data_IF_894385509748
#
_entry.id   IF_894385509748
#
_cell.length_a   1.000
_cell.length_b   1.000
_cell.length_c   1.000
_cell.angle_alpha   90.00
_cell.angle_beta   90.00
_cell.angle_gamma   90.00
#
_symmetry.space_group_name_H-M   'P 1'
#
loop_
_entity.id
_entity.type
_entity.pdbx_description
1 polymer ?
#
# COMPACT_ATOMS: atom_id res chain seq x y z
N UNK A 1 -6.54 -7.96 4.82
CA UNK A 1 -6.79 -6.69 5.78
C UNK A 1 -5.35 -6.53 6.69
N UNK A 2 -4.98 -5.49 6.85
CA UNK A 2 -3.75 -5.21 7.63
C UNK A 2 -3.98 -4.30 9.03
N UNK A 3 -2.74 -5.21 10.00
CA UNK A 3 -2.62 -5.03 10.97
C UNK A 3 -1.64 -3.47 11.09
N UNK A 4 -1.64 -2.71 12.50
CA UNK A 4 -0.52 -1.72 12.63
C UNK A 4 1.08 -2.69 12.79
N UNK A 5 0.99 -3.74 13.18
CA UNK A 5 2.58 -4.64 13.22
C UNK A 5 2.81 -4.42 11.44
N UNK A 6 2.28 -5.03 10.98
CA UNK A 6 2.60 -5.74 9.42
C UNK A 6 2.72 -4.27 8.53
N UNK A 7 1.91 -3.14 8.95
CA UNK A 7 2.30 -1.64 8.31
C UNK A 7 3.15 -1.11 8.74
N UNK A 8 3.59 -1.19 10.16
CA UNK A 8 5.30 -0.85 10.32
C UNK A 8 6.47 -1.34 9.51
N UNK A 9 6.38 -2.82 9.51
CA UNK A 9 7.23 -3.52 8.64
C UNK A 9 7.30 -2.87 7.08
N UNK A 10 6.32 -2.27 6.70
CA UNK A 10 6.52 -1.77 5.04
C UNK A 10 7.21 -0.49 5.24
N UNK A 11 8.13 -0.39 4.42
CA UNK A 11 9.44 0.66 4.00
C UNK A 11 9.17 1.57 2.64
N UNK A 12 9.48 2.34 2.37
CA UNK A 12 9.95 3.41 1.15
C UNK A 12 11.14 2.71 0.78
N UNK A 13 10.14 2.43 -0.56
CA UNK A 13 11.28 1.73 -1.45
C UNK A 13 10.73 0.06 -1.55
N UNK A 14 10.24 -0.10 -1.48
CA UNK A 14 9.36 -1.45 -1.27
C UNK A 14 8.48 -1.81 -2.80
N UNK A 15 8.80 -2.62 -3.26
CA UNK A 15 7.19 -2.93 -4.27
C UNK A 15 6.23 -4.00 -4.03
N UNK A 16 4.94 -3.54 -5.16
CA UNK A 16 3.86 -3.79 -4.18
C UNK A 16 3.94 -5.41 -3.35
N UNK A 17 4.60 -6.15 -4.25
CA UNK A 17 4.58 -7.79 -3.89
C UNK A 17 5.44 -8.11 -2.72
N UNK A 18 6.26 -6.79 -2.39
CA UNK A 18 6.84 -6.94 -1.02
C UNK A 18 6.30 -6.88 0.10
N UNK A 19 4.85 -5.67 -0.28
CA UNK A 19 3.90 -5.30 0.46
C UNK A 19 2.80 -6.24 0.88
N UNK A 20 2.57 -6.95 -0.31
CA UNK A 20 1.41 -8.01 -0.54
C UNK A 20 2.03 -9.31 0.21
N UNK A 21 3.32 -9.48 0.41
CA UNK A 21 4.04 -10.98 1.15
C UNK A 21 4.19 -10.07 2.38
N UNK A 22 4.26 -9.16 2.79
CA UNK A 22 3.86 -8.61 4.45
C UNK A 22 2.35 -8.49 5.05
N UNK A 23 1.57 -8.37 3.92
CA UNK A 23 -0.03 -8.24 4.79
C UNK A 23 -0.55 -9.48 4.68
N UNK A 24 0.01 -10.53 4.15
CA UNK A 24 -0.49 -11.94 3.39
C UNK A 24 -1.61 -11.48 2.88
N UNK A 25 -2.10 -10.45 1.50
CA UNK A 25 -3.23 -10.51 1.29
C UNK A 25 -3.30 -9.14 -0.01
N UNK A 26 -3.94 -9.16 -1.04
CA UNK A 26 -3.67 -8.38 -1.90
C UNK A 26 -4.84 -6.83 -1.54
N UNK A 27 -4.28 -5.86 -1.99
CA UNK A 27 -4.60 -4.66 -1.99
C UNK A 27 -5.66 -4.42 -2.91
N UNK A 28 -6.78 -3.56 -2.70
CA UNK A 28 -7.85 -2.76 -3.82
C UNK A 28 -7.22 -2.00 -4.50
N UNK A 29 -6.68 -1.87 -5.86
CA UNK A 29 -6.47 -0.53 -6.98
C UNK A 29 -7.74 0.52 -6.55
N UNK A 30 -6.68 1.67 -6.12
CA UNK A 30 -7.89 2.90 -5.73
C UNK A 30 -7.56 3.37 -7.23
N UNK A 31 -6.18 4.20 -7.75
CA UNK A 31 -5.91 4.38 -8.77
C UNK A 31 -4.90 4.51 -9.08
N UNK A 32 -4.73 4.65 -10.98
CA UNK A 32 -3.53 4.36 -11.19
C UNK A 32 -3.37 5.41 -12.67
N UNK A 33 -2.34 5.98 -12.77
CA UNK A 33 -2.22 7.22 -13.71
C UNK A 33 -0.01 7.30 -14.38
N UNK A 34 -0.64 7.69 -15.26
CA UNK A 34 0.85 7.74 -15.99
C UNK A 34 1.04 6.83 -17.49
N UNK A 35 2.22 6.06 -17.94
CA UNK A 35 2.54 5.33 -18.58
C UNK A 35 3.22 4.19 -17.49
N UNK A 36 2.90 2.75 -17.86
CA UNK A 36 3.36 1.72 -17.34
C UNK A 36 4.73 1.54 -17.55
N UNK A 37 5.32 1.50 -16.76
CA UNK A 37 7.06 1.74 -16.82
C UNK A 37 7.37 2.57 -17.12
N UNK A 38 6.99 3.71 -17.26
CA UNK A 38 7.74 4.70 -17.21
C UNK A 38 7.65 5.63 -15.88
N UNK A 39 9.04 6.55 -15.23
CA UNK A 39 9.08 7.34 -14.17
C UNK A 39 7.97 7.93 -13.68
N UNK A 40 6.77 8.47 -14.38
CA UNK A 40 5.57 8.44 -13.99
C UNK A 40 4.60 7.99 -13.80
N UNK A 41 4.68 6.44 -13.75
CA UNK A 41 3.40 5.51 -13.40
C UNK A 41 3.07 5.79 -11.92
N UNK A 42 1.99 5.85 -11.09
CA UNK A 42 1.98 6.02 -10.50
C UNK A 42 0.70 4.96 -10.02
N UNK A 43 0.55 4.40 -8.87
CA UNK A 43 -0.69 3.38 -8.31
C UNK A 43 -0.45 3.68 -7.00
N UNK A 44 -1.79 3.68 -6.40
CA UNK A 44 -2.41 3.89 -5.11
C UNK A 44 -3.29 2.37 -4.70
N UNK A 45 -3.00 1.91 -4.08
CA UNK A 45 -3.60 0.57 -3.45
C UNK A 45 -4.11 0.85 -1.63
N UNK A 46 -4.96 0.63 -1.68
CA UNK A 46 -5.35 0.71 -0.34
C UNK A 46 -5.83 -0.93 0.34
N UNK A 47 -5.45 -0.81 1.58
CA UNK A 47 -5.75 -2.90 2.10
C UNK A 47 -6.60 -2.29 3.45
N UNK A 48 -7.91 -2.91 3.48
CA UNK A 48 -8.54 -2.72 4.78
C UNK A 48 -7.39 -2.95 5.94
N UNK A 49 -7.99 -2.39 6.91
CA UNK A 49 -6.85 -2.61 8.31
C UNK A 49 -7.89 -3.77 8.74
N UNK A 50 -7.46 -4.17 9.87
CA UNK A 50 -7.73 -5.04 10.58
C UNK A 50 -7.95 -3.84 12.31
N UNK A 51 -8.86 -3.40 12.82
CA UNK A 51 -9.17 -2.30 13.62
C UNK A 51 -10.55 -2.02 13.79
N UNK A 52 -10.72 -0.91 13.81
CA UNK A 52 -12.54 0.41 13.44
C UNK A 52 -12.76 -0.21 12.48
N UNK A 53 -13.76 0.12 12.55
CA UNK A 53 -14.67 0.09 11.18
C UNK A 53 -14.52 1.00 9.59
N UNK A 54 -13.15 1.69 10.18
CA UNK A 54 -12.66 2.43 8.89
C UNK A 54 -11.02 2.65 8.42
N UNK A 55 -10.76 1.55 9.46
CA UNK A 55 -9.38 0.94 9.47
C UNK A 55 -8.83 0.84 8.05
N UNK A 56 -7.78 1.88 7.70
CA UNK A 56 -7.48 1.06 6.45
C UNK A 56 -5.68 1.94 6.31
N UNK A 57 -4.87 1.06 5.19
CA UNK A 57 -3.68 1.35 5.20
C UNK A 57 -4.13 1.98 3.14
N UNK A 58 -3.15 2.90 3.07
CA UNK A 58 -2.96 3.57 1.46
C UNK A 58 -1.48 3.72 1.34
N UNK A 59 -0.89 2.84 0.34
CA UNK A 59 0.36 3.04 -0.59
C UNK A 59 0.10 3.32 -1.64
N UNK A 60 1.17 4.71 -2.43
CA UNK A 60 1.48 5.36 -3.17
C UNK A 60 2.56 4.45 -3.74
N UNK A 61 2.93 3.76 -5.49
CA UNK A 61 3.82 3.67 -5.68
C UNK A 61 3.61 3.77 -6.79
N UNK A 62 5.65 4.52 -7.08
CA UNK A 62 5.59 5.28 -8.06
C UNK A 62 7.33 4.35 -8.90
N UNK A 63 6.88 4.34 -10.35
CA UNK A 63 7.98 3.38 -10.89
C UNK A 63 8.56 2.64 -10.31
N UNK A 64 7.07 1.42 -9.79
CA UNK A 64 7.55 0.17 -8.93
C UNK A 64 7.87 0.56 -7.57
N UNK A 65 8.03 1.33 -6.80
CA UNK A 65 8.67 1.65 -5.91
C UNK A 65 7.90 2.36 -4.77
N UNK A 66 7.29 2.04 -3.58
CA UNK A 66 6.49 2.54 -2.89
C UNK A 66 7.04 3.48 -2.43
N UNK A 67 6.82 5.28 -2.47
CA UNK A 67 7.16 6.35 -2.33
C UNK A 67 6.32 6.62 -0.84
N UNK A 68 5.10 6.72 -1.05
CA UNK A 68 4.22 7.33 0.38
C UNK A 68 3.30 6.07 0.85
N UNK A 69 3.44 6.11 2.30
CA UNK A 69 2.46 5.63 2.96
C UNK A 69 1.61 5.82 4.37
N UNK A 70 0.49 6.05 4.07
CA UNK A 70 -1.06 6.17 5.07
C UNK A 70 -1.85 5.74 5.81
N UNK A 71 -1.68 5.34 6.71
CA UNK A 71 -2.89 4.69 7.70
C UNK A 71 -3.71 5.43 8.48
N UNK A 72 -5.12 4.96 8.47
CA UNK A 72 -6.36 5.40 9.38
C UNK A 72 -6.09 4.61 9.90
N UNK A 73 -6.59 4.28 11.93
CA UNK A 73 -7.26 3.54 12.94
C UNK A 73 -7.16 1.46 12.54
N UNK A 74 -5.67 1.79 12.26
CA UNK A 74 -5.22 0.56 12.12
C UNK A 74 -4.69 0.06 13.97
N UNK A 75 -4.68 -1.10 14.33
CA UNK A 75 -4.24 -1.63 15.76
C UNK A 75 -3.36 -2.50 15.51
#
# INVERSE_FOLDING_TARGET
>A
MITKAEFEKIKNGMTYKEIVDIVGGEGELVSEGGEEGSETHVVIYMFEGDGDALASATFAITAGKLITKTQLGLK
#
